data_IF_311932485788
#
_entry.id   IF_311932485788
#
_cell.length_a   1.000
_cell.length_b   1.000
_cell.length_c   1.000
_cell.angle_alpha   90.00
_cell.angle_beta   90.00
_cell.angle_gamma   90.00
#
_symmetry.space_group_name_H-M   'P 1'
#
loop_
_entity.id
_entity.type
_entity.pdbx_description
1 polymer ?
#
# COMPACT_ATOMS: atom_id res chain seq x y z
N UNK A 1 -23.41 19.23 -24.94
CA UNK A 1 -23.72 17.77 -24.78
C UNK A 1 -21.99 17.02 -23.80
N UNK A 2 -21.96 17.07 -23.15
CA UNK A 2 -20.66 16.41 -22.54
C UNK A 2 -20.03 15.70 -23.39
N UNK A 3 -18.40 16.23 -23.29
CA UNK A 3 -17.98 15.02 -24.03
C UNK A 3 -18.03 13.88 -23.45
N UNK A 4 -18.05 12.58 -23.91
CA UNK A 4 -18.18 11.36 -23.23
C UNK A 4 -16.72 10.79 -22.74
N UNK A 5 -16.48 10.55 -21.71
CA UNK A 5 -15.37 10.28 -20.98
C UNK A 5 -15.23 8.66 -20.79
N UNK A 6 -14.29 7.87 -20.72
CA UNK A 6 -13.98 6.58 -20.18
C UNK A 6 -13.90 6.41 -18.56
N UNK A 7 -14.36 5.24 -18.02
CA UNK A 7 -14.59 5.41 -16.92
C UNK A 7 -12.87 5.54 -16.35
N UNK A 8 -11.71 5.19 -16.73
CA UNK A 8 -10.67 5.13 -16.11
C UNK A 8 -10.77 7.38 -16.19
N UNK A 9 -11.03 7.59 -17.18
CA UNK A 9 -10.87 9.63 -17.15
C UNK A 9 -11.59 10.12 -15.71
N UNK A 10 -12.52 9.17 -15.41
CA UNK A 10 -13.82 9.84 -14.61
C UNK A 10 -13.12 9.91 -13.37
N UNK A 11 -12.53 8.67 -12.58
CA UNK A 11 -11.82 7.50 -11.75
C UNK A 11 -10.73 9.50 -11.87
N UNK A 12 -9.43 9.62 -13.24
CA UNK A 12 -8.47 10.26 -12.51
C UNK A 12 -9.22 11.66 -12.18
N UNK A 13 -10.47 12.55 -13.01
CA UNK A 13 -10.56 13.40 -13.45
C UNK A 13 -11.10 13.77 -11.77
N UNK A 14 -11.88 12.64 -11.10
CA UNK A 14 -12.09 13.21 -9.78
C UNK A 14 -11.31 13.03 -8.58
N UNK A 15 -9.61 12.36 -9.00
CA UNK A 15 -8.75 12.40 -7.76
C UNK A 15 -7.57 13.57 -8.07
N UNK A 16 -7.48 14.02 -9.13
CA UNK A 16 -6.78 15.22 -9.66
C UNK A 16 -6.52 16.42 -8.81
N UNK A 17 -5.53 16.51 -8.20
CA UNK A 17 -5.44 17.98 -7.15
C UNK A 17 -4.98 18.98 -7.47
N UNK A 18 -3.81 18.45 -8.53
CA UNK A 18 -3.56 19.79 -9.01
C UNK A 18 -2.48 19.10 -10.62
N UNK A 19 -2.80 20.33 -11.49
CA UNK A 19 -2.66 20.20 -12.74
C UNK A 19 -1.91 21.56 -13.40
N UNK A 20 -0.46 21.60 -13.68
CA UNK A 20 0.63 22.22 -14.40
C UNK A 20 0.86 21.82 -15.95
N UNK A 21 1.11 23.03 -16.83
CA UNK A 21 1.61 22.93 -17.75
C UNK A 21 2.77 21.97 -17.95
N UNK A 22 3.34 21.37 -18.90
CA UNK A 22 4.77 20.79 -18.69
C UNK A 22 4.72 19.55 -17.54
N UNK A 23 4.04 19.98 -16.44
CA UNK A 23 4.37 18.40 -15.22
C UNK A 23 3.27 17.40 -15.43
N UNK A 24 3.63 16.26 -15.02
CA UNK A 24 2.46 15.20 -14.45
C UNK A 24 1.41 15.38 -13.78
N UNK A 25 0.16 15.72 -13.88
CA UNK A 25 -0.93 15.61 -12.78
C UNK A 25 -0.47 15.14 -11.36
N UNK A 26 -0.50 15.49 -10.36
CA UNK A 26 -0.77 15.35 -8.94
C UNK A 26 -2.09 14.68 -8.78
N UNK A 27 -2.25 13.33 -8.30
CA UNK A 27 -3.37 12.87 -8.00
C UNK A 27 -3.58 12.57 -6.64
N UNK A 28 -4.63 12.78 -6.04
CA UNK A 28 -5.01 12.26 -4.55
C UNK A 28 -4.78 10.25 -4.71
N UNK A 29 -4.21 9.55 -4.02
CA UNK A 29 -4.26 7.94 -3.47
C UNK A 29 -5.23 8.00 -2.40
N UNK A 30 -6.26 6.90 -2.30
CA UNK A 30 -7.47 6.86 -1.22
C UNK A 30 -6.51 5.20 -0.88
N UNK A 31 -5.96 4.71 -1.16
CA UNK A 31 -5.77 3.51 -0.54
C UNK A 31 -4.35 3.10 -0.84
N UNK A 32 -3.08 2.74 0.30
CA UNK A 32 -2.01 2.50 0.03
C UNK A 32 -2.16 0.81 0.59
N UNK A 33 -1.95 0.08 -0.33
CA UNK A 33 -1.92 -1.21 -0.13
C UNK A 33 0.09 -1.95 0.22
N UNK A 34 0.71 -1.66 1.29
CA UNK A 34 2.35 -2.66 1.49
C UNK A 34 2.46 -4.36 1.39
N UNK A 35 3.46 -3.96 1.79
CA UNK A 35 3.97 -5.92 1.72
C UNK A 35 5.78 -5.75 2.29
N UNK A 36 6.17 -6.92 2.47
CA UNK A 36 7.74 -6.65 3.22
C UNK A 36 8.66 -6.81 2.52
N UNK A 37 8.81 -6.75 1.13
CA UNK A 37 9.72 -7.20 -0.16
C UNK A 37 10.05 -5.77 -0.66
N UNK A 38 9.00 -4.70 -0.70
CA UNK A 38 9.47 -3.44 -1.22
C UNK A 38 9.42 -2.25 -0.16
N UNK A 39 8.33 -2.16 0.55
CA UNK A 39 7.75 -1.59 1.29
C UNK A 39 8.86 -0.67 2.41
N UNK A 40 9.77 -1.14 2.69
CA UNK A 40 11.20 -1.06 3.57
C UNK A 40 12.21 0.36 2.78
N UNK A 41 12.11 0.12 1.25
CA UNK A 41 12.76 1.31 1.02
C UNK A 41 12.04 2.66 1.31
N UNK A 42 10.24 2.70 0.67
CA UNK A 42 9.48 3.61 1.28
C UNK A 42 9.49 4.44 2.68
N UNK A 43 9.88 3.83 3.54
CA UNK A 43 9.82 3.79 4.84
C UNK A 43 11.07 4.69 4.95
N UNK A 44 11.80 4.15 4.99
CA UNK A 44 13.40 4.80 4.75
C UNK A 44 13.66 6.09 3.83
N UNK A 45 12.99 5.94 2.82
CA UNK A 45 13.13 7.09 2.32
C UNK A 45 12.35 8.61 2.80
N UNK A 46 11.04 7.67 3.59
CA UNK A 46 10.33 8.78 4.57
C UNK A 46 10.98 9.52 5.64
N UNK A 47 12.10 8.52 6.49
CA UNK A 47 12.81 9.02 7.64
C UNK A 47 13.90 9.83 7.04
N UNK A 48 14.52 10.12 5.95
CA UNK A 48 15.73 10.19 4.97
C UNK A 48 14.78 12.11 4.44
N UNK A 49 14.06 12.14 4.41
CA UNK A 49 13.31 12.94 4.15
C UNK A 49 12.29 13.93 5.37
N UNK A 50 12.89 13.11 6.89
CA UNK A 50 11.96 13.69 7.77
C UNK A 50 10.57 13.86 8.01
N UNK A 51 9.49 12.97 7.00
CA UNK A 51 8.41 12.71 6.72
C UNK A 51 7.45 11.65 7.51
N UNK A 52 6.63 11.84 7.97
CA UNK A 52 5.68 10.79 8.38
C UNK A 52 4.56 10.24 7.12
N UNK A 53 4.07 8.89 7.65
CA UNK A 53 2.87 8.53 6.72
C UNK A 53 1.96 9.31 6.88
N UNK A 54 1.37 9.95 5.92
CA UNK A 54 0.37 11.40 5.76
C UNK A 54 -1.18 10.62 6.14
N UNK A 55 -1.25 9.45 5.72
CA UNK A 55 -2.51 8.64 6.07
C UNK A 55 -2.23 7.34 6.22
N UNK A 56 -2.17 7.32 7.71
CA UNK A 56 -2.43 6.23 8.18
C UNK A 56 -2.88 4.79 8.04
N UNK A 57 -4.36 5.57 8.53
CA UNK A 57 -5.72 5.02 8.15
C UNK A 57 -6.22 4.37 6.85
N UNK A 58 -5.34 4.98 5.49
CA UNK A 58 -5.28 4.70 4.13
C UNK A 58 -4.57 4.08 3.99
N UNK A 59 -3.72 3.34 5.23
CA UNK A 59 -2.50 2.22 4.51
C UNK A 59 -2.38 1.09 5.43
N UNK A 60 -2.93 -0.06 4.33
CA UNK A 60 -2.69 -1.18 4.92
C UNK A 60 -1.42 -2.41 4.44
N UNK A 61 -1.20 -2.88 5.72
CA UNK A 61 -0.14 -3.76 5.71
C UNK A 61 -0.51 -5.26 5.05
N UNK A 62 0.21 -6.44 4.83
CA UNK A 62 0.11 -7.80 4.92
C UNK A 62 0.83 -8.37 4.78
N UNK A 63 1.59 -9.72 4.86
CA UNK A 63 2.77 -10.55 4.78
C UNK A 63 2.53 -11.31 3.92
N UNK A 64 2.90 -11.53 2.68
CA UNK A 64 2.73 -12.76 1.46
C UNK A 64 3.27 -12.94 0.78
N UNK A 65 4.94 -12.49 0.78
CA UNK A 65 5.92 -12.82 -0.56
C UNK A 65 6.50 -13.86 0.19
N UNK A 66 6.83 -13.35 1.46
CA UNK A 66 8.05 -14.30 2.00
C UNK A 66 7.51 -15.82 3.31
N UNK A 67 6.42 -15.46 3.29
CA UNK A 67 5.60 -16.59 4.08
C UNK A 67 5.81 -17.83 3.73
N UNK A 68 6.58 -19.39 3.82
CA UNK A 68 6.32 -20.43 3.54
C UNK A 68 5.20 -21.31 4.20
N UNK A 69 4.87 -22.62 3.22
CA UNK A 69 4.33 -23.62 3.77
C UNK A 69 4.66 -24.12 4.53
N UNK A 70 5.95 -24.49 5.36
CA UNK A 70 6.75 -24.89 6.13
C UNK A 70 6.44 -23.97 7.38
N UNK A 71 6.52 -24.10 8.95
CA UNK A 71 6.85 -23.06 10.01
C UNK A 71 7.59 -22.43 9.47
N UNK A 72 7.92 -21.33 9.63
CA UNK A 72 8.95 -19.80 9.54
C UNK A 72 9.37 -19.74 8.34
N UNK A 73 9.61 -18.83 7.90
CA UNK A 73 11.28 -18.20 6.93
C UNK A 73 12.25 -18.43 7.68
N UNK A 74 13.18 -19.62 6.76
CA UNK A 74 14.89 -20.13 7.21
C UNK A 74 15.97 -19.34 6.48
N UNK A 75 15.12 -18.81 5.27
CA UNK A 75 16.31 -17.33 4.63
C UNK A 75 16.02 -16.02 5.21
N UNK A 76 17.23 -15.48 5.57
CA UNK A 76 17.66 -14.68 6.66
C UNK A 76 17.38 -13.41 6.18
N UNK A 77 16.69 -13.20 4.85
CA UNK A 77 16.78 -12.38 3.72
C UNK A 77 14.92 -12.07 4.14
N UNK A 78 14.29 -13.61 3.88
CA UNK A 78 12.65 -12.94 4.14
C UNK A 78 12.65 -12.50 5.60
N UNK A 79 13.28 -13.24 6.75
CA UNK A 79 13.22 -13.02 8.41
C UNK A 79 13.29 -11.46 8.32
N UNK A 80 14.46 -10.74 7.78
CA UNK A 80 14.98 -9.18 7.74
C UNK A 80 13.56 -8.26 7.51
N UNK A 81 13.58 -9.10 6.27
CA UNK A 81 12.14 -8.08 5.09
C UNK A 81 10.82 -8.22 6.11
N UNK A 82 10.28 -9.27 6.71
CA UNK A 82 9.17 -9.37 7.60
C UNK A 82 9.31 -8.64 8.84
N UNK A 83 10.71 -9.14 9.02
CA UNK A 83 10.74 -7.93 10.92
C UNK A 83 10.71 -6.62 10.48
N UNK A 84 11.39 -5.85 9.50
CA UNK A 84 11.31 -4.92 8.58
C UNK A 84 9.87 -4.02 8.83
N UNK A 85 8.87 -4.45 8.41
CA UNK A 85 8.11 -4.40 7.81
C UNK A 85 7.02 -4.51 8.73
N UNK A 86 6.93 -5.06 10.15
CA UNK A 86 6.45 -5.45 11.41
C UNK A 86 6.90 -3.77 12.21
N UNK A 87 8.54 -3.45 12.18
CA UNK A 87 8.51 -2.24 12.89
C UNK A 87 8.22 -1.38 12.30
N UNK A 88 8.22 -0.88 10.63
CA UNK A 88 8.02 0.06 10.42
C UNK A 88 6.16 0.14 10.38
N UNK A 89 5.62 -0.46 9.98
CA UNK A 89 3.93 -0.90 10.86
C UNK A 89 3.66 -0.16 12.31
N UNK A 90 4.61 -0.64 12.95
CA UNK A 90 3.98 0.02 14.46
C UNK A 90 4.70 1.55 14.18
N UNK A 91 5.80 1.56 13.96
CA UNK A 91 6.28 2.96 14.02
C UNK A 91 5.62 4.17 13.13
N UNK A 92 5.02 3.85 11.97
CA UNK A 92 4.22 4.83 11.32
C UNK A 92 2.46 4.55 11.75
N UNK A 93 2.43 3.73 12.89
CA UNK A 93 1.07 3.54 13.21
C UNK A 93 0.07 2.76 11.88
N UNK A 94 0.56 2.29 11.08
CA UNK A 94 -0.46 1.34 10.22
C UNK A 94 -0.45 0.40 10.23
N UNK A 95 -1.75 -0.39 10.07
CA UNK A 95 -2.33 -1.57 10.38
C UNK A 95 -1.83 -3.01 9.48
N UNK A 96 -0.90 -3.85 10.76
CA UNK A 96 -0.51 -5.02 9.78
C UNK A 96 -0.88 -5.96 10.24
N UNK A 97 -1.76 -6.75 9.01
CA UNK A 97 -1.98 -8.67 8.95
C UNK A 97 -1.19 -9.53 9.38
N UNK A 98 -0.46 -9.71 10.23
CA UNK A 98 0.97 -10.69 10.10
C UNK A 98 0.90 -11.82 9.54
N UNK A 99 1.91 -12.85 9.78
CA UNK A 99 1.83 -14.02 9.31
C UNK A 99 1.08 -14.89 10.63
N UNK A 100 -0.04 -15.67 10.37
CA UNK A 100 -1.26 -16.52 11.24
C UNK A 100 -1.83 -15.69 11.96
N UNK A 101 -2.35 -14.20 11.48
CA UNK A 101 -3.20 -13.06 11.71
C UNK A 101 -4.66 -13.71 10.59
N UNK A 102 -5.90 -13.94 11.06
CA UNK A 102 -7.38 -14.00 10.45
C UNK A 102 -7.50 -13.07 8.96
N UNK A 103 -6.71 -12.04 9.25
CA UNK A 103 -6.83 -10.68 8.18
C UNK A 103 -5.35 -11.31 7.04
N UNK A 104 -4.51 -12.12 7.53
CA UNK A 104 -3.65 -12.54 6.63
C UNK A 104 -3.86 -13.03 5.07
N UNK A 105 -3.52 -12.56 4.18
CA UNK A 105 -3.19 -13.22 2.70
C UNK A 105 -2.56 -12.58 1.53
N UNK A 106 -2.50 -12.94 0.90
CA UNK A 106 -2.12 -12.36 -0.66
C UNK A 106 -2.60 -10.99 -1.11
N UNK A 107 -1.81 -10.00 -0.68
CA UNK A 107 -2.60 -8.50 -1.26
C UNK A 107 -4.01 -7.94 -2.11
N UNK A 108 -3.72 -8.89 -2.87
CA UNK A 108 -4.47 -8.57 -4.12
C UNK A 108 -5.58 -9.61 -3.89
N UNK A 109 -5.33 -10.57 -2.96
CA UNK A 109 -6.94 -11.13 -2.88
C UNK A 109 -7.69 -10.78 -0.99
N UNK A 110 -6.95 -10.53 -0.57
CA UNK A 110 -7.35 -9.40 0.92
C UNK A 110 -7.77 -8.57 0.71
N UNK A 111 -7.40 -7.38 -0.25
CA UNK A 111 -8.20 -5.92 -0.53
C UNK A 111 -9.40 -6.24 -0.82
N UNK A 112 -9.57 -6.97 -2.25
CA UNK A 112 -11.49 -6.63 -2.21
C UNK A 112 -12.25 -7.49 -1.11
N UNK A 113 -11.55 -8.60 -0.48
CA UNK A 113 -12.30 -9.77 0.46
C UNK A 113 -12.76 -8.75 1.70
N UNK A 114 -11.57 -8.29 1.98
CA UNK A 114 -12.23 -7.27 3.29
C UNK A 114 -12.63 -6.20 3.05
N UNK A 115 -13.05 -5.57 1.82
CA UNK A 115 -13.77 -4.62 1.22
C UNK A 115 -12.84 -3.23 1.24
N UNK A 116 -11.96 -3.51 1.70
CA UNK A 116 -10.84 -2.15 1.00
C UNK A 116 -10.76 -1.30 -0.04
N UNK A 117 -10.45 -2.58 -0.94
CA UNK A 117 -10.81 -1.96 -2.69
C UNK A 117 -12.11 -2.07 -3.04
N UNK A 118 -12.87 -0.35 -3.25
CA UNK A 118 -14.36 -0.10 -3.67
C UNK A 118 -13.54 0.54 -4.87
N UNK A 119 -15.23 0.67 -5.29
CA UNK A 119 -15.59 0.88 -7.24
C UNK A 119 -15.58 2.68 -7.00
N UNK A 120 -14.31 3.14 -7.84
CA UNK A 120 -13.67 4.35 -8.27
C UNK A 120 -12.38 5.01 -6.87
N UNK A 121 -12.12 3.73 -6.19
CA UNK A 121 -10.77 4.34 -5.76
C UNK A 121 -9.74 4.20 -6.62
N UNK A 122 -8.60 5.45 -6.00
CA UNK A 122 -7.07 5.31 -6.97
C UNK A 122 -6.42 4.34 -6.10
N UNK A 123 -5.95 3.26 -6.57
CA UNK A 123 -5.33 2.01 -5.34
C UNK A 123 -4.02 2.33 -5.46
N UNK A 124 -3.10 1.92 -4.32
CA UNK A 124 -1.44 1.80 -5.23
C UNK A 124 -1.14 0.43 -3.91
N UNK A 125 -0.02 0.04 -4.52
CA UNK A 125 0.64 -0.91 -3.87
C UNK A 125 2.10 -1.08 -4.44
N UNK A 126 2.56 -1.33 -3.07
CA UNK A 126 4.00 -1.59 -3.28
C UNK A 126 4.63 -1.46 -1.75
#
# INVERSE_FOLDING_TARGET
MTTATTLSQKVWDQHLVHRAEGEPDLLYVDLHLVHEVTSAQAFDGLRLAERTVRRPDLTVATMDHNVPTAPGPEDPVSVRQMEALARNCAEFGIELYPTGHIGQGIVHVIGPQMGLTQPGLVIVCG
#
